data_IF_737465001344
#
_entry.id   IF_737465001344
#
_cell.length_a   1.000
_cell.length_b   1.000
_cell.length_c   1.000
_cell.angle_alpha   90.00
_cell.angle_beta   90.00
_cell.angle_gamma   90.00
#
_symmetry.space_group_name_H-M   'P 1'
#
loop_
_entity.id
_entity.type
_entity.pdbx_description
1 polymer ?
#
# COMPACT_ATOMS: atom_id res chain seq x y z
N UNK A 1 -4.90 -13.11 -19.38
CA UNK A 1 -5.68 -12.49 -18.80
C UNK A 1 -5.60 -10.99 -18.38
N UNK A 2 -5.54 -9.98 -19.22
CA UNK A 2 -5.42 -8.94 -19.23
C UNK A 2 -5.46 -8.01 -17.63
N UNK A 3 -4.73 -8.00 -16.66
CA UNK A 3 -4.39 -7.20 -15.39
C UNK A 3 -3.88 -5.94 -16.06
N UNK A 4 -4.51 -5.07 -16.51
CA UNK A 4 -4.43 -3.53 -16.82
C UNK A 4 -3.64 -3.16 -15.27
N UNK A 5 -3.30 -2.65 -14.75
CA UNK A 5 -2.84 -2.09 -13.05
C UNK A 5 -3.81 -0.68 -13.37
N UNK A 6 -5.05 -1.06 -12.90
CA UNK A 6 -6.21 -0.01 -11.86
C UNK A 6 -5.90 0.82 -11.12
N UNK A 7 -4.58 1.49 -11.26
CA UNK A 7 -4.16 2.63 -10.55
C UNK A 7 -5.62 3.47 -10.48
N UNK A 8 -6.29 3.52 -9.10
CA UNK A 8 -7.50 4.26 -9.12
C UNK A 8 -6.94 5.68 -9.87
N UNK A 9 -8.28 6.25 -9.87
CA UNK A 9 -8.33 7.66 -10.75
C UNK A 9 -7.60 8.73 -9.73
N UNK A 10 -7.94 8.82 -8.11
CA UNK A 10 -7.27 9.32 -7.12
C UNK A 10 -5.69 9.50 -6.91
N UNK A 11 -5.19 8.00 -6.97
CA UNK A 11 -3.81 7.23 -6.75
C UNK A 11 -3.29 8.14 -7.80
N UNK A 12 -3.50 8.12 -9.38
CA UNK A 12 -2.80 9.14 -10.17
C UNK A 12 -2.57 10.34 -10.33
N UNK A 13 -4.06 11.05 -9.32
CA UNK A 13 -3.30 12.17 -9.11
C UNK A 13 -2.50 12.79 -8.35
N UNK A 14 -2.23 11.86 -6.87
CA UNK A 14 -1.46 12.36 -5.77
C UNK A 14 -0.12 11.35 -6.48
N UNK A 15 0.35 10.83 -7.57
CA UNK A 15 1.46 10.36 -7.94
C UNK A 15 2.64 11.80 -8.01
N UNK A 16 4.24 11.49 -7.43
CA UNK A 16 5.17 12.31 -8.06
C UNK A 16 5.24 11.85 -8.73
N UNK A 17 6.24 13.28 -9.51
CA UNK A 17 6.67 13.04 -10.86
C UNK A 17 8.09 12.43 -10.46
N UNK A 18 8.90 11.41 -11.57
CA UNK A 18 10.01 10.94 -11.21
C UNK A 18 11.09 12.10 -11.15
N UNK A 19 10.98 12.96 -11.97
CA UNK A 19 12.17 14.31 -11.59
C UNK A 19 11.82 14.98 -10.37
N UNK A 20 10.72 14.88 -9.65
CA UNK A 20 10.59 15.11 -8.23
C UNK A 20 11.32 14.35 -7.16
N UNK A 21 11.22 12.99 -7.50
CA UNK A 21 12.18 11.86 -7.10
C UNK A 21 13.17 12.05 -6.53
N UNK A 22 13.95 12.46 -8.04
CA UNK A 22 15.43 12.68 -8.14
C UNK A 22 16.14 14.20 -7.55
N UNK A 23 14.99 15.07 -8.17
CA UNK A 23 15.42 16.39 -7.55
C UNK A 23 15.54 16.70 -5.99
N UNK A 24 13.80 16.81 -5.78
CA UNK A 24 13.60 17.41 -4.61
C UNK A 24 13.55 15.90 -3.55
N UNK A 25 13.68 14.78 -3.92
CA UNK A 25 13.35 13.84 -2.69
C UNK A 25 15.44 13.26 -2.95
N UNK A 26 15.98 13.81 -3.16
CA UNK A 26 17.26 13.58 -3.54
C UNK A 26 17.46 11.99 -3.95
N UNK A 27 16.76 11.20 -5.10
CA UNK A 27 16.72 9.92 -4.98
C UNK A 27 15.99 9.01 -4.48
N UNK A 28 15.36 9.38 -3.26
CA UNK A 28 14.38 8.44 -2.55
C UNK A 28 14.29 7.14 -3.39
N UNK A 29 14.27 5.73 -2.51
CA UNK A 29 13.75 4.96 -3.19
C UNK A 29 12.19 4.48 -2.76
N UNK A 30 11.78 3.42 -3.11
CA UNK A 30 10.14 3.08 -3.01
C UNK A 30 9.17 3.87 -3.22
N UNK A 31 9.14 5.13 -3.61
CA UNK A 31 8.31 6.16 -4.30
C UNK A 31 7.74 5.57 -5.63
N UNK A 32 6.34 5.68 -5.64
CA UNK A 32 5.35 5.72 -6.38
C UNK A 32 5.30 6.18 -7.77
N UNK A 33 5.86 7.02 -8.59
CA UNK A 33 6.27 8.17 -9.46
C UNK A 33 5.93 7.37 -10.86
N UNK A 34 5.62 8.86 -11.84
CA UNK A 34 5.38 8.78 -13.20
C UNK A 34 6.48 9.55 -14.19
N UNK A 35 6.48 9.40 -15.63
CA UNK A 35 7.05 10.44 -16.26
C UNK A 35 6.36 10.35 -17.36
N UNK A 36 6.04 11.19 -18.13
CA UNK A 36 5.06 11.69 -19.15
C UNK A 36 5.85 11.59 -20.44
N UNK A 37 6.34 10.44 -21.06
CA UNK A 37 7.19 10.29 -22.28
C UNK A 37 7.07 10.87 -23.63
N UNK A 38 7.54 11.67 -24.23
CA UNK A 38 7.62 12.03 -25.31
C UNK A 38 8.15 11.19 -26.05
N UNK A 39 8.90 10.09 -26.39
CA UNK A 39 9.42 9.39 -27.58
C UNK A 39 9.27 7.64 -26.65
N UNK A 40 9.54 7.13 -27.84
CA UNK A 40 10.07 5.35 -27.47
C UNK A 40 11.52 5.44 -26.85
N UNK A 41 11.03 4.47 -25.87
CA UNK A 41 12.34 3.64 -24.75
C UNK A 41 13.82 3.54 -25.81
N UNK A 42 14.71 4.08 -25.22
CA UNK A 42 15.97 3.56 -26.11
C UNK A 42 16.57 2.42 -25.32
N UNK A 43 16.43 1.48 -25.78
CA UNK A 43 17.33 -0.26 -25.26
C UNK A 43 18.54 0.16 -25.14
N UNK A 44 19.11 -0.14 -23.84
CA UNK A 44 20.87 -0.03 -23.20
C UNK A 44 21.25 -0.78 -22.56
N UNK A 45 20.77 -1.98 -22.07
CA UNK A 45 21.19 -3.34 -21.32
C UNK A 45 19.98 -3.73 -21.01
N UNK A 46 20.40 -5.10 -21.63
CA UNK A 46 19.84 -6.10 -21.42
C UNK A 46 20.08 -6.91 -19.75
N UNK A 47 18.95 -7.64 -19.42
CA UNK A 47 19.00 -8.66 -18.57
C UNK A 47 18.87 -10.04 -18.58
N UNK A 48 20.00 -11.05 -19.25
CA UNK A 48 20.04 -12.59 -19.59
C UNK A 48 18.95 -13.04 -18.76
N UNK A 49 18.73 -13.02 -17.85
CA UNK A 49 18.01 -13.81 -16.67
C UNK A 49 16.20 -13.48 -17.15
N UNK A 50 15.84 -12.98 -17.56
CA UNK A 50 14.71 -12.40 -17.68
C UNK A 50 14.21 -11.72 -19.21
N UNK A 51 12.96 -11.28 -18.96
CA UNK A 51 12.59 -10.92 -20.00
C UNK A 51 12.59 -9.07 -19.68
N UNK A 52 12.91 -8.53 -18.70
CA UNK A 52 13.06 -7.14 -18.40
C UNK A 52 14.14 -6.44 -19.04
N UNK A 53 14.42 -5.48 -19.43
CA UNK A 53 15.68 -4.50 -19.83
C UNK A 53 15.77 -3.06 -19.54
N UNK A 54 17.02 -2.46 -19.67
CA UNK A 54 16.93 -1.18 -18.71
C UNK A 54 17.11 -0.61 -20.21
N UNK A 55 16.04 0.70 -19.77
CA UNK A 55 15.65 1.50 -21.09
C UNK A 55 16.30 2.76 -20.91
N UNK A 56 16.73 4.05 -21.82
CA UNK A 56 16.28 5.05 -21.71
C UNK A 56 15.17 5.90 -21.69
N UNK A 57 14.53 6.92 -21.36
CA UNK A 57 13.19 7.42 -21.65
C UNK A 57 13.38 8.84 -21.62
N UNK A 58 12.50 9.51 -21.92
CA UNK A 58 12.37 11.04 -21.78
C UNK A 58 11.44 11.57 -21.75
N UNK A 59 11.07 12.40 -21.06
CA UNK A 59 10.20 14.05 -21.01
C UNK A 59 10.81 15.02 -21.75
N UNK A 60 10.16 15.97 -21.90
CA UNK A 60 10.14 17.06 -22.79
C UNK A 60 11.66 17.66 -22.49
N UNK A 61 11.94 17.50 -21.44
CA UNK A 61 13.65 18.24 -20.69
C UNK A 61 14.31 17.40 -20.26
N UNK A 62 13.94 16.37 -19.53
CA UNK A 62 14.95 15.67 -18.52
C UNK A 62 15.33 14.24 -19.44
N UNK A 63 15.86 13.23 -19.38
CA UNK A 63 16.51 12.02 -19.49
C UNK A 63 16.41 10.83 -18.27
N UNK A 64 15.82 9.73 -18.43
CA UNK A 64 15.82 9.09 -17.25
C UNK A 64 16.39 7.57 -17.60
N UNK A 65 16.51 6.58 -16.28
CA UNK A 65 16.87 5.24 -16.64
C UNK A 65 15.31 4.77 -16.29
N UNK A 66 14.57 3.85 -17.09
CA UNK A 66 13.78 3.17 -17.05
C UNK A 66 14.07 0.98 -17.03
N UNK A 67 13.36 0.44 -16.09
CA UNK A 67 13.51 -0.99 -16.43
C UNK A 67 11.93 -1.37 -16.64
N UNK A 68 12.24 -1.80 -17.76
CA UNK A 68 10.71 -2.38 -18.20
C UNK A 68 10.45 -3.71 -18.92
N UNK A 69 9.70 -4.77 -18.63
CA UNK A 69 9.76 -5.87 -19.68
C UNK A 69 9.41 -5.72 -20.96
N UNK A 70 9.55 -6.62 -21.87
CA UNK A 70 9.67 -6.70 -23.71
C UNK A 70 7.99 -6.36 -23.97
N UNK A 71 6.86 -6.54 -23.06
CA UNK A 71 5.97 -6.07 -23.34
C UNK A 71 5.37 -4.34 -23.05
N UNK A 72 6.03 -3.80 -22.48
CA UNK A 72 6.08 -2.86 -21.83
C UNK A 72 6.81 -2.09 -22.72
N UNK A 73 7.77 -2.34 -23.49
CA UNK A 73 8.80 -2.08 -24.57
C UNK A 73 7.81 -1.92 -25.67
N UNK A 74 7.65 -2.94 -26.05
CA UNK A 74 6.27 -3.33 -27.12
C UNK A 74 4.83 -2.14 -27.93
N UNK A 75 4.61 -2.06 -26.36
CA UNK A 75 3.41 -1.15 -25.88
C UNK A 75 4.18 0.46 -26.51
N UNK A 76 5.16 1.01 -26.04
CA UNK A 76 5.34 2.06 -25.76
C UNK A 76 6.59 2.51 -27.10
N UNK A 77 7.11 1.56 -28.29
CA UNK A 77 7.06 1.47 -29.11
C UNK A 77 6.31 2.15 -30.45
N UNK A 78 4.78 1.93 -30.06
CA UNK A 78 3.70 2.80 -31.25
C UNK A 78 4.26 3.54 -31.39
N UNK A 79 5.09 4.41 -32.53
CA UNK A 79 5.11 6.01 -32.91
C UNK A 79 3.61 6.51 -32.56
N UNK A 80 2.63 5.56 -33.06
CA UNK A 80 1.56 6.44 -33.25
C UNK A 80 1.19 6.95 -31.39
N UNK A 81 1.55 6.27 -30.87
CA UNK A 81 1.58 7.47 -29.17
C UNK A 81 2.66 8.45 -29.07
N UNK A 82 2.98 8.85 -30.17
CA UNK A 82 3.82 9.85 -30.00
C UNK A 82 3.18 11.11 -30.99
N UNK A 83 2.33 10.70 -31.79
CA UNK A 83 2.15 11.67 -33.20
C UNK A 83 1.10 13.00 -32.12
N UNK A 84 1.60 14.19 -32.73
CA UNK A 84 1.34 15.39 -32.32
C UNK A 84 1.08 16.17 -31.10
N UNK A 85 2.67 15.85 -30.83
CA UNK A 85 3.51 15.61 -29.46
C UNK A 85 2.64 15.58 -28.02
N UNK A 86 1.82 14.49 -28.31
CA UNK A 86 1.28 13.81 -27.24
C UNK A 86 2.49 12.89 -26.26
N UNK A 87 1.96 12.64 -25.16
CA UNK A 87 3.30 12.42 -24.01
C UNK A 87 2.14 10.72 -23.87
N UNK A 88 3.04 9.68 -23.38
CA UNK A 88 2.49 8.45 -22.98
C UNK A 88 2.95 8.38 -20.92
N UNK A 89 1.90 8.33 -20.52
CA UNK A 89 2.15 8.08 -18.73
C UNK A 89 2.66 7.08 -18.54
N UNK A 90 4.03 6.64 -18.07
CA UNK A 90 4.35 5.67 -17.90
C UNK A 90 4.51 5.57 -15.96
N UNK A 91 4.27 4.78 -15.32
CA UNK A 91 4.27 4.66 -14.03
C UNK A 91 5.56 3.67 -13.57
N UNK A 92 5.86 3.62 -12.63
CA UNK A 92 6.70 2.78 -11.95
C UNK A 92 7.43 3.05 -10.61
N UNK A 93 8.34 2.37 -9.49
CA UNK A 93 8.03 2.31 -8.11
C UNK A 93 10.05 3.30 -8.37
N UNK A 94 10.94 4.17 -7.66
CA UNK A 94 12.13 4.57 -7.37
C UNK A 94 12.75 3.13 -7.34
N UNK A 95 13.90 2.96 -7.42
CA UNK A 95 14.70 2.09 -7.07
C UNK A 95 16.34 2.61 -7.43
N UNK A 96 16.86 1.94 -6.57
CA UNK A 96 18.46 2.69 -6.96
C UNK A 96 19.10 1.66 -8.01
N UNK A 97 19.74 2.41 -9.05
CA UNK A 97 20.23 1.83 -10.04
C UNK A 97 21.61 0.98 -9.49
N UNK A 98 22.22 0.16 -10.04
CA UNK A 98 23.40 -0.63 -9.86
C UNK A 98 24.34 -0.19 -10.45
N UNK A 99 25.69 -0.62 -9.76
CA UNK A 99 26.93 0.37 -10.34
C UNK A 99 27.12 0.23 -12.13
N UNK A 100 26.62 -0.84 -12.27
CA UNK A 100 27.31 -1.92 -13.50
C UNK A 100 26.23 -1.16 -14.75
N UNK A 101 25.00 -0.79 -14.63
CA UNK A 101 24.04 0.04 -15.36
C UNK A 101 24.01 1.14 -15.64
N UNK A 102 24.30 2.13 -14.54
CA UNK A 102 25.28 3.60 -14.63
C UNK A 102 26.45 3.24 -15.62
N UNK A 103 27.21 2.33 -15.70
CA UNK A 103 28.23 2.50 -16.55
C UNK A 103 27.71 2.36 -17.93
N UNK A 104 26.68 1.05 -18.33
CA UNK A 104 26.47 1.10 -19.51
C UNK A 104 25.48 2.22 -19.68
N UNK A 105 24.84 2.91 -19.01
CA UNK A 105 24.01 3.93 -19.60
C UNK A 105 25.05 4.72 -20.12
N UNK A 106 25.83 5.49 -19.40
CA UNK A 106 27.12 6.48 -19.60
C UNK A 106 27.64 6.10 -20.61
N UNK A 107 28.32 5.04 -20.88
CA UNK A 107 28.61 4.07 -22.42
C UNK A 107 28.17 4.98 -23.64
N UNK A 108 26.48 4.33 -23.46
CA UNK A 108 25.87 4.67 -24.06
C UNK A 108 25.48 5.89 -24.67
N UNK A 109 25.24 7.22 -23.10
CA UNK A 109 24.68 7.89 -24.00
C UNK A 109 25.91 8.99 -24.78
N UNK A 110 27.42 8.95 -23.91
CA UNK A 110 28.87 8.86 -24.70
C UNK A 110 28.91 8.56 -26.42
N UNK A 111 28.10 7.47 -26.81
CA UNK A 111 28.15 6.96 -27.94
C UNK A 111 27.21 7.84 -28.56
N UNK A 112 26.15 7.76 -28.35
CA UNK A 112 24.74 8.71 -28.87
C UNK A 112 25.02 10.08 -28.92
N UNK A 113 25.78 10.49 -28.61
CA UNK A 113 26.49 11.95 -28.19
C UNK A 113 27.41 12.30 -28.13
N UNK A 114 28.78 11.56 -28.82
CA UNK A 114 30.28 11.99 -28.57
C UNK A 114 30.89 13.54 -28.30
N UNK A 115 30.04 14.66 -28.65
CA UNK A 115 30.10 15.70 -28.36
C UNK A 115 30.23 16.37 -26.83
N UNK A 116 29.53 15.42 -26.43
CA UNK A 116 29.09 16.20 -25.04
C UNK A 116 29.50 14.66 -23.62
N UNK A 117 30.48 14.65 -24.15
CA UNK A 117 30.75 13.11 -23.09
C UNK A 117 30.20 13.66 -21.45
N UNK A 118 30.11 12.56 -20.86
CA UNK A 118 29.32 12.86 -19.71
C UNK A 118 30.13 11.75 -18.48
N UNK A 119 30.53 11.99 -17.18
CA UNK A 119 31.20 11.39 -16.51
C UNK A 119 30.25 10.62 -15.29
N UNK A 120 30.71 9.77 -14.83
CA UNK A 120 29.39 9.04 -13.22
C UNK A 120 29.69 10.33 -12.70
N UNK A 121 30.02 11.45 -12.20
CA UNK A 121 29.42 12.62 -11.57
C UNK A 121 28.46 13.37 -12.36
N UNK A 122 28.89 13.62 -13.19
CA UNK A 122 27.94 14.02 -14.41
C UNK A 122 26.28 13.25 -14.29
N UNK A 123 26.70 12.13 -14.65
CA UNK A 123 25.60 10.88 -14.52
C UNK A 123 24.70 10.79 -13.42
N UNK A 124 24.99 11.27 -12.03
CA UNK A 124 24.19 11.07 -10.78
C UNK A 124 23.77 12.76 -10.41
N UNK A 125 24.45 13.52 -10.73
CA UNK A 125 23.77 14.92 -11.09
C UNK A 125 22.64 14.94 -11.99
N UNK A 126 22.69 14.28 -13.13
CA UNK A 126 21.68 14.51 -14.17
C UNK A 126 20.59 13.78 -14.28
N UNK A 127 20.70 12.21 -13.64
CA UNK A 127 20.29 11.25 -13.99
C UNK A 127 19.81 10.85 -12.21
N UNK A 128 20.21 11.21 -11.21
CA UNK A 128 20.31 10.74 -9.83
C UNK A 128 20.82 9.20 -9.20
N UNK A 129 20.43 8.79 -8.54
CA UNK A 129 20.57 7.53 -7.91
C UNK A 129 19.61 6.30 -8.13
N UNK A 130 18.50 6.61 -8.89
CA UNK A 130 17.30 5.98 -9.16
C UNK A 130 17.02 6.12 -10.32
N UNK A 131 16.44 4.43 -11.03
CA UNK A 131 15.39 4.27 -11.76
C UNK A 131 14.06 4.33 -11.76
N UNK A 132 13.37 4.47 -12.67
CA UNK A 132 12.13 3.77 -12.69
C UNK A 132 11.96 2.48 -12.98
N UNK A 133 11.40 1.45 -11.88
CA UNK A 133 10.95 0.27 -11.94
C UNK A 133 9.78 -0.29 -12.28
N UNK A 134 9.50 -0.07 -13.63
CA UNK A 134 8.08 -0.66 -14.07
C UNK A 134 7.61 -1.69 -14.33
N UNK A 135 8.42 -2.80 -13.65
CA UNK A 135 7.89 -4.38 -13.39
C UNK A 135 7.06 -4.72 -12.70
N UNK A 136 5.69 -5.18 -13.20
CA UNK A 136 4.49 -5.51 -12.42
C UNK A 136 4.94 -6.11 -10.90
N UNK A 137 6.08 -6.34 -10.02
CA UNK A 137 6.47 -6.79 -8.84
C UNK A 137 6.26 -5.69 -8.38
N UNK A 138 7.43 -4.79 -8.39
CA UNK A 138 7.16 -3.56 -7.86
C UNK A 138 6.41 -2.69 -7.70
N UNK A 139 5.47 -2.57 -8.79
CA UNK A 139 3.91 -1.77 -8.87
C UNK A 139 2.88 -2.38 -7.90
N UNK A 140 2.92 -4.16 -8.09
CA UNK A 140 2.35 -4.93 -7.16
C UNK A 140 2.19 -5.21 -5.89
N UNK A 141 3.81 -4.74 -5.32
CA UNK A 141 4.03 -5.15 -4.21
C UNK A 141 3.23 -3.27 -3.33
N UNK A 142 3.43 -2.18 -4.11
CA UNK A 142 3.17 -1.15 -3.44
C UNK A 142 1.54 -1.03 -3.59
N UNK A 143 1.07 -1.84 -4.31
CA UNK A 143 -0.30 -1.86 -4.38
C UNK A 143 -1.38 -2.56 -3.48
N UNK A 144 -0.47 -4.12 -3.41
CA UNK A 144 -0.96 -5.01 -1.66
C UNK A 144 -0.24 -4.03 -1.21
N UNK A 145 0.52 -3.47 -0.58
CA UNK A 145 0.31 -3.18 0.64
C UNK A 145 -0.29 -1.94 1.12
N UNK A 146 -0.72 -1.21 0.26
CA UNK A 146 -1.94 -0.22 0.49
C UNK A 146 -3.23 -0.60 0.66
N UNK A 147 -3.77 -1.91 -0.41
CA UNK A 147 -4.87 -2.74 -0.43
C UNK A 147 -4.55 -3.19 1.88
N UNK A 148 -3.84 -3.90 1.80
CA UNK A 148 -3.94 -4.51 3.03
C UNK A 148 -4.25 -3.50 3.98
N UNK A 149 -3.40 -2.51 4.02
CA UNK A 149 -4.04 -0.94 4.96
C UNK A 149 -5.13 -0.74 5.02
N UNK A 150 -5.83 -0.87 3.78
CA UNK A 150 -7.13 -0.34 4.03
C UNK A 150 -8.01 -1.32 4.57
N UNK A 151 -8.06 -2.86 4.00
CA UNK A 151 -8.36 -3.96 4.77
C UNK A 151 -7.83 -4.06 6.08
N UNK A 152 -7.45 -3.61 6.66
CA UNK A 152 -7.04 -3.43 8.26
C UNK A 152 -7.60 -2.72 8.70
N UNK A 153 -7.62 -1.43 8.07
CA UNK A 153 -8.33 -0.10 8.58
C UNK A 153 -9.94 -0.32 8.80
N UNK A 154 -10.27 -0.80 7.80
CA UNK A 154 -11.97 -1.66 7.55
C UNK A 154 -12.48 -2.34 8.91
N UNK A 155 -11.76 -3.73 9.03
CA UNK A 155 -11.69 -4.51 10.03
C UNK A 155 -11.63 -3.89 11.37
N UNK A 156 -10.99 -2.66 11.84
CA UNK A 156 -10.52 -1.61 12.84
C UNK A 156 -12.11 -1.30 13.18
N UNK A 157 -12.44 -0.47 11.79
CA UNK A 157 -13.54 0.69 12.21
C UNK A 157 -14.56 -1.00 12.35
N UNK A 158 -14.93 -1.59 12.00
CA UNK A 158 -16.07 -2.96 12.28
C UNK A 158 -16.04 -3.37 13.37
N UNK A 159 -14.75 -3.39 14.46
CA UNK A 159 -14.44 -4.03 15.62
C UNK A 159 -15.03 -2.76 16.61
N UNK A 160 -14.55 -1.43 16.43
CA UNK A 160 -15.25 0.18 16.58
C UNK A 160 -16.91 -0.70 16.70
N UNK A 161 -17.39 -0.31 16.02
CA UNK A 161 -18.55 -0.54 15.59
C UNK A 161 -19.58 -1.54 16.61
N UNK A 162 -19.04 -2.85 16.52
CA UNK A 162 -19.24 -3.96 16.78
C UNK A 162 -19.37 -3.04 18.48
N UNK A 163 -17.90 -3.32 19.00
CA UNK A 163 -17.88 -2.75 20.42
C UNK A 163 -19.09 -1.59 20.67
N UNK A 164 -19.25 -0.56 20.07
CA UNK A 164 -20.70 0.51 20.30
C UNK A 164 -21.72 -0.18 20.34
N UNK A 165 -22.07 -0.88 19.64
CA UNK A 165 -23.49 -1.84 19.41
C UNK A 165 -23.61 -2.38 20.66
N UNK A 166 -22.25 -3.45 21.01
CA UNK A 166 -22.63 -4.44 22.05
C UNK A 166 -22.66 -3.38 23.78
N UNK A 167 -22.11 -2.69 23.30
CA UNK A 167 -21.83 -1.55 25.24
C UNK A 167 -23.57 -1.08 25.26
N UNK A 168 -23.75 -0.64 23.67
CA UNK A 168 -25.60 0.05 23.82
C UNK A 168 -26.77 -1.29 24.22
N UNK A 169 -26.54 -1.97 23.92
CA UNK A 169 -27.10 -3.69 24.17
C UNK A 169 -27.13 -3.87 25.54
N UNK A 170 -25.31 -3.64 26.17
CA UNK A 170 -25.35 -3.83 27.13
C UNK A 170 -26.28 -3.05 28.70
N UNK A 171 -25.96 -1.72 28.07
CA UNK A 171 -26.28 -0.96 28.99
C UNK A 171 -27.99 -0.70 28.45
N UNK A 172 -28.65 -1.13 27.66
CA UNK A 172 -29.99 -1.28 27.78
C UNK A 172 -30.78 -2.58 28.45
N UNK A 173 -30.09 -3.33 28.77
CA UNK A 173 -30.51 -4.01 29.77
C UNK A 173 -30.14 -4.57 31.48
N UNK A 174 -29.19 -3.55 30.68
CA UNK A 174 -28.69 -2.94 32.70
C UNK A 174 -29.56 -2.45 33.12
N UNK A 175 -30.18 -0.78 32.26
CA UNK A 175 -31.16 0.15 32.48
C UNK A 175 -32.91 -0.53 32.93
N UNK A 176 -32.80 -1.77 31.97
CA UNK A 176 -33.81 -2.58 32.39
C UNK A 176 -34.46 -3.28 34.06
N UNK A 177 -33.42 -3.41 34.70
CA UNK A 177 -33.18 -4.08 35.62
C UNK A 177 -33.50 -3.11 36.60
N UNK A 178 -34.50 -3.33 37.63
CA UNK A 178 -34.99 -2.83 39.02
C UNK A 178 -33.72 -1.81 39.34
N UNK A 179 -33.80 -1.08 40.55
CA UNK A 179 -32.50 -0.98 41.52
C UNK A 179 -32.57 -1.95 42.31
N UNK A 180 -33.32 -2.72 42.77
CA UNK A 180 -33.49 -3.58 43.90
C UNK A 180 -32.63 -4.74 43.18
N UNK A 181 -32.94 -5.03 41.98
CA UNK A 181 -31.95 -6.01 41.07
C UNK A 181 -30.98 -5.78 41.03
N UNK A 182 -30.19 -4.87 40.66
CA UNK A 182 -28.88 -3.71 40.63
C UNK A 182 -27.89 -3.90 41.97
N UNK A 183 -28.73 -3.87 42.56
CA UNK A 183 -28.33 -3.95 44.02
C UNK A 183 -27.53 -5.42 45.07
N UNK A 184 -29.04 -6.55 44.13
CA UNK A 184 -28.87 -8.24 44.47
C UNK A 184 -27.62 -8.53 43.76
N UNK A 185 -27.76 -8.04 42.38
CA UNK A 185 -26.66 -8.64 41.04
C UNK A 185 -25.22 -8.09 41.67
N UNK A 186 -24.95 -6.98 42.12
CA UNK A 186 -23.84 -6.75 42.99
C UNK A 186 -23.38 -6.91 44.22
N UNK A 187 -23.96 -7.28 44.97
CA UNK A 187 -23.84 -8.51 46.14
C UNK A 187 -23.54 -9.66 45.63
N UNK A 188 -24.29 -9.80 44.72
CA UNK A 188 -23.83 -11.39 44.43
C UNK A 188 -22.97 -11.67 43.71
N UNK A 189 -22.09 -10.74 43.08
CA UNK A 189 -21.06 -10.85 42.40
C UNK A 189 -19.72 -10.76 42.95
N UNK A 190 -19.80 -9.83 44.11
CA UNK A 190 -19.01 -9.70 45.22
C UNK A 190 -19.31 -10.47 46.32
N UNK A 191 -19.75 -11.86 46.36
CA UNK A 191 -19.82 -12.89 47.55
C UNK A 191 -18.60 -13.59 46.93
N UNK A 192 -18.25 -14.32 48.21
CA UNK A 192 -17.19 -15.02 48.13
C UNK A 192 -17.18 -16.24 47.46
N UNK A 193 -18.04 -16.80 47.33
CA UNK A 193 -18.50 -17.97 46.92
C UNK A 193 -18.94 -17.57 45.31
N UNK A 194 -18.89 -16.28 44.66
CA UNK A 194 -18.97 -15.88 43.03
C UNK A 194 -17.72 -16.40 42.37
N UNK A 195 -17.87 -17.29 41.29
CA UNK A 195 -16.79 -17.60 40.29
C UNK A 195 -17.09 -16.98 39.12
N UNK A 196 -15.70 -16.20 39.15
CA UNK A 196 -15.32 -15.63 37.62
C UNK A 196 -14.34 -16.32 36.59
N UNK A 197 -14.92 -16.61 35.38
CA UNK A 197 -14.85 -17.45 33.97
C UNK A 197 -14.35 -15.81 33.36
N UNK A 198 -13.05 -15.75 33.41
CA UNK A 198 -12.39 -14.36 32.43
C UNK A 198 -12.80 -14.93 31.19
N UNK A 199 -12.37 -15.69 30.91
CA UNK A 199 -12.08 -16.15 29.08
C UNK A 199 -13.69 -16.06 28.36
N UNK A 200 -14.91 -16.22 28.86
CA UNK A 200 -16.29 -16.18 28.24
C UNK A 200 -16.82 -15.10 28.93
N UNK A 201 -16.21 -13.93 29.98
CA UNK A 201 -16.90 -13.22 31.27
C UNK A 201 -18.20 -14.04 31.28
N UNK A 202 -18.35 -14.74 31.95
CA UNK A 202 -19.13 -15.33 32.89
C UNK A 202 -18.96 -15.46 34.53
N UNK A 203 -20.24 -15.26 35.41
CA UNK A 203 -19.95 -15.16 36.58
C UNK A 203 -21.32 -16.32 37.18
N UNK A 204 -20.79 -17.32 37.83
CA UNK A 204 -21.82 -17.91 38.75
C UNK A 204 -21.65 -17.84 39.99
N UNK A 205 -22.81 -17.18 40.05
CA UNK A 205 -23.11 -16.91 41.85
C UNK A 205 -23.97 -17.58 42.12
N UNK A 206 -23.95 -17.84 44.08
CA UNK A 206 -25.03 -18.38 44.43
C UNK A 206 -26.51 -19.05 44.08
N UNK A 207 -27.02 -17.92 43.40
CA UNK A 207 -28.52 -17.67 42.96
C UNK A 207 -28.91 -17.36 41.11
N UNK A 208 -27.47 -16.70 40.73
CA UNK A 208 -27.11 -16.64 39.01
C UNK A 208 -26.31 -16.71 38.57
N UNK A 209 -26.58 -17.74 36.87
CA UNK A 209 -25.31 -17.74 36.19
C UNK A 209 -25.66 -15.49 35.28
N UNK A 210 -24.79 -14.68 35.38
CA UNK A 210 -24.15 -13.73 34.75
C UNK A 210 -23.04 -13.55 33.91
N UNK A 211 -24.14 -13.48 32.46
CA UNK A 211 -23.45 -13.30 31.55
C UNK A 211 -22.66 -11.78 30.94
N UNK A 212 -21.33 -11.51 30.48
CA UNK A 212 -21.14 -10.43 30.33
C UNK A 212 -20.66 -9.87 29.21
N UNK A 213 -20.81 -11.38 28.18
CA UNK A 213 -19.96 -11.36 26.72
C UNK A 213 -21.05 -10.53 25.91
N UNK A 214 -21.09 -9.32 26.02
CA UNK A 214 -21.62 -8.47 24.27
C UNK A 214 -23.43 -8.67 24.89
N UNK A 215 -23.79 -9.49 25.26
CA UNK A 215 -25.27 -10.14 25.56
C UNK A 215 -25.27 -9.80 26.82
N UNK A 216 -25.39 -8.54 28.17
CA UNK A 216 -25.72 -9.16 29.47
C UNK A 216 -27.31 -9.68 29.38
N UNK A 217 -26.71 -10.93 30.65
CA UNK A 217 -27.94 -12.10 30.35
C UNK A 217 -27.42 -12.07 31.77
N UNK A 218 -29.11 -12.58 32.63
CA UNK A 218 -28.86 -12.45 33.80
C UNK A 218 -30.04 -14.06 34.52
N UNK A 219 -29.67 -15.14 34.56
CA UNK A 219 -30.29 -16.31 34.11
C UNK A 219 -30.22 -16.90 35.98
N UNK A 220 -31.67 -16.98 36.68
CA UNK A 220 -31.65 -17.48 37.90
C UNK A 220 -31.50 -18.70 37.86
N UNK A 221 -31.37 -19.38 38.63
CA UNK A 221 -31.29 -20.84 38.66
C UNK A 221 -32.45 -21.82 38.53
N UNK A 222 -33.68 -20.81 39.60
CA UNK A 222 -34.90 -21.35 39.49
C UNK A 222 -35.92 -21.42 38.20
N UNK A 223 -34.94 -20.80 36.87
CA UNK A 223 -35.62 -20.81 35.62
C UNK A 223 -34.92 -21.49 35.25
N UNK A 224 -34.32 -22.59 35.35
CA UNK A 224 -33.37 -24.07 34.71
C UNK A 224 -33.75 -25.17 34.64
N UNK A 225 -35.07 -24.80 35.81
CA UNK A 225 -35.65 -26.02 36.48
C UNK A 225 -37.46 -26.67 35.47
#
# INVERSE_FOLDING_TARGET
IMWGVFVSKEAKENMVSFHDVIVNQNGKENVLSYVDTDIFPYLFATNDDNNENFYLIRDNKFMYVAYMSDYDYERLKDEKLYIDNKTERVIGVSTLVPTEVKKLAIETINELWPDEEITLADYEYYFGNVYLDMTSDAVDVAFWQNFFAFILGLCGITFIIIGLINKKRFLKNINKLSLEDKKKIDAETLNKDAFYYANIHLYLTPNYIILMNGTFKIIPYSSLI
#
